data_IF_139381262872
#
_entry.id   IF_139381262872
#
_cell.length_a   1.000
_cell.length_b   1.000
_cell.length_c   1.000
_cell.angle_alpha   90.00
_cell.angle_beta   90.00
_cell.angle_gamma   90.00
#
_symmetry.space_group_name_H-M   'P 1'
#
loop_
_entity.id
_entity.type
_entity.pdbx_description
1 polymer ?
#
# COMPACT_ATOMS: atom_id res chain seq x y z
N UNK A 1 18.62 -38.88 46.30
CA UNK A 1 17.73 -38.78 45.15
C UNK A 1 18.09 -36.96 44.75
N UNK A 2 18.35 -37.00 43.26
CA UNK A 2 18.21 -35.20 42.62
C UNK A 2 17.39 -34.32 42.44
N UNK A 3 17.95 -32.80 43.26
CA UNK A 3 17.38 -31.74 43.26
C UNK A 3 16.51 -31.75 41.57
N UNK A 4 15.62 -31.38 41.38
CA UNK A 4 15.42 -30.35 40.79
C UNK A 4 13.79 -29.98 41.25
N UNK A 5 15.28 -28.63 42.03
CA UNK A 5 14.24 -27.30 42.00
C UNK A 5 14.51 -26.59 41.04
N UNK A 6 13.13 -26.16 40.21
CA UNK A 6 13.13 -25.31 39.56
C UNK A 6 11.95 -25.71 38.21
N UNK A 7 10.85 -25.59 38.60
CA UNK A 7 9.68 -25.35 37.12
C UNK A 7 10.87 -23.61 36.68
N UNK A 8 10.75 -23.53 35.25
CA UNK A 8 10.89 -22.39 34.91
C UNK A 8 10.11 -21.92 35.00
N UNK A 9 10.35 -20.29 34.87
CA UNK A 9 8.81 -19.43 34.76
C UNK A 9 9.58 -18.80 33.42
N UNK A 10 8.45 -19.16 32.39
CA UNK A 10 8.60 -18.58 30.71
C UNK A 10 8.82 -16.97 31.07
N UNK A 11 9.90 -16.60 30.34
CA UNK A 11 9.66 -14.62 30.55
C UNK A 11 9.30 -14.13 29.00
N UNK A 12 8.32 -14.71 28.63
CA UNK A 12 7.89 -14.44 27.68
C UNK A 12 6.46 -13.44 27.47
N UNK A 13 6.91 -12.16 27.78
CA UNK A 13 6.13 -11.00 27.45
C UNK A 13 6.10 -9.18 27.31
N UNK A 14 6.97 -9.68 26.13
CA UNK A 14 7.37 -8.23 25.21
C UNK A 14 6.49 -8.67 23.81
N UNK A 15 5.94 -7.28 23.90
CA UNK A 15 5.93 -6.63 22.64
C UNK A 15 6.15 -5.72 22.18
N UNK A 16 5.83 -5.11 20.71
CA UNK A 16 6.35 -3.80 20.20
C UNK A 16 4.70 -2.95 20.34
N UNK A 17 5.71 -1.49 20.11
CA UNK A 17 3.93 -0.85 20.21
C UNK A 17 3.54 -1.13 18.31
N UNK A 18 1.91 -0.83 18.08
CA UNK A 18 1.60 -1.02 16.80
C UNK A 18 2.45 0.11 16.19
N UNK A 19 2.32 -0.44 14.61
CA UNK A 19 3.19 0.52 13.69
C UNK A 19 2.03 0.62 12.86
N UNK A 20 0.41 0.67 12.58
CA UNK A 20 -0.30 1.01 12.03
C UNK A 20 -0.14 0.86 10.55
N UNK A 21 0.45 -0.09 10.09
CA UNK A 21 0.39 -0.38 8.13
C UNK A 21 -0.68 -0.68 7.84
N UNK A 22 -0.88 -0.81 6.70
CA UNK A 22 -1.82 -0.95 5.86
C UNK A 22 -2.10 -0.33 5.04
N UNK A 23 -2.77 -0.62 4.08
CA UNK A 23 -3.74 0.65 3.40
C UNK A 23 -4.09 1.70 3.37
N UNK A 24 -4.51 2.91 2.97
CA UNK A 24 -4.81 4.12 3.12
C UNK A 24 -5.87 4.64 2.57
N UNK A 25 -5.69 4.48 1.34
CA UNK A 25 -6.40 4.81 0.45
C UNK A 25 -6.32 3.61 -0.67
N UNK A 26 -8.02 3.54 -0.99
CA UNK A 26 -8.59 2.08 -1.67
C UNK A 26 -9.03 2.84 -2.71
N UNK A 27 -9.28 1.16 -3.39
CA UNK A 27 -9.65 1.36 -5.10
C UNK A 27 -10.68 2.53 -5.02
N UNK A 28 -10.68 3.28 -5.88
CA UNK A 28 -11.55 4.37 -6.31
C UNK A 28 -11.25 5.59 -5.85
N UNK A 29 -10.52 5.27 -4.77
CA UNK A 29 -10.69 7.10 -3.60
C UNK A 29 -9.88 8.00 -4.66
N UNK A 30 -10.00 8.93 -4.29
CA UNK A 30 -9.50 10.14 -4.39
C UNK A 30 -8.23 10.61 -3.96
N UNK A 31 -6.76 10.30 -4.39
CA UNK A 31 -5.30 11.29 -4.18
C UNK A 31 -4.97 12.17 -4.04
N UNK A 32 -4.29 12.96 -3.76
CA UNK A 32 -3.71 13.73 -4.20
C UNK A 32 -2.25 13.98 -3.82
N UNK A 33 -0.97 14.81 -4.74
CA UNK A 33 0.06 14.56 -4.76
C UNK A 33 0.87 14.10 -3.34
N UNK A 34 1.57 13.61 -2.72
CA UNK A 34 2.22 13.51 -1.43
C UNK A 34 1.10 12.19 -0.36
N UNK A 35 0.05 12.41 -1.26
CA UNK A 35 -1.01 11.34 -0.37
C UNK A 35 -0.61 9.89 0.10
N UNK A 36 -0.23 9.11 1.26
CA UNK A 36 -0.10 8.09 1.37
C UNK A 36 -1.08 6.93 0.77
N UNK A 37 -0.77 6.16 0.11
CA UNK A 37 -1.55 5.13 -0.54
C UNK A 37 -1.50 3.97 0.33
N UNK A 38 -0.40 3.30 0.60
CA UNK A 38 -0.08 2.15 1.95
C UNK A 38 1.35 2.37 2.51
N UNK A 39 1.12 2.20 3.71
CA UNK A 39 2.04 1.94 4.80
C UNK A 39 2.47 0.23 5.02
N UNK A 40 3.94 -0.32 4.10
CA UNK A 40 3.76 -1.89 4.60
C UNK A 40 5.38 -1.66 4.82
N UNK A 41 5.57 -3.02 5.07
CA UNK A 41 6.99 -3.60 5.67
C UNK A 41 7.61 -4.35 4.44
N UNK A 42 8.69 -4.00 3.86
CA UNK A 42 8.62 -4.73 2.03
C UNK A 42 7.73 -4.45 1.44
N UNK A 43 7.59 -4.60 -0.15
CA UNK A 43 6.95 -4.72 -0.89
C UNK A 43 5.93 -5.78 -1.55
N UNK A 44 4.84 -5.52 -0.57
CA UNK A 44 3.40 -6.83 -0.87
C UNK A 44 2.93 -5.94 -2.50
N UNK A 45 3.13 -4.97 -2.18
CA UNK A 45 2.44 -3.57 -3.44
C UNK A 45 3.16 -3.03 -3.36
N UNK A 46 3.98 -2.94 -5.27
CA UNK A 46 4.56 -2.25 -5.99
C UNK A 46 4.08 -1.47 -6.25
N UNK A 47 4.92 0.40 -6.85
CA UNK A 47 4.53 1.21 -6.92
C UNK A 47 3.99 1.10 -8.71
N UNK A 48 2.87 1.53 -9.69
CA UNK A 48 2.83 1.43 -10.57
C UNK A 48 2.82 3.19 -11.46
N UNK A 49 1.80 3.34 -11.98
CA UNK A 49 1.78 4.67 -13.11
C UNK A 49 1.25 5.56 -12.01
N UNK A 50 1.77 6.90 -11.62
CA UNK A 50 1.30 8.35 -10.70
C UNK A 50 1.78 8.05 -9.14
N UNK A 51 2.33 6.62 -8.96
CA UNK A 51 2.99 6.21 -7.87
C UNK A 51 4.50 5.95 -7.67
N UNK A 52 4.59 6.38 -6.57
CA UNK A 52 6.17 6.24 -5.78
C UNK A 52 6.34 5.48 -4.61
N UNK A 53 7.36 4.71 -4.63
CA UNK A 53 7.74 4.32 -3.09
C UNK A 53 8.81 5.42 -2.45
N UNK A 54 8.63 5.29 -0.79
CA UNK A 54 9.75 6.16 0.07
C UNK A 54 10.65 5.14 0.08
N UNK A 55 11.72 5.05 1.12
CA UNK A 55 12.44 4.43 2.01
C UNK A 55 12.24 3.94 2.61
N UNK A 56 10.91 3.72 2.99
CA UNK A 56 10.20 2.84 4.23
C UNK A 56 9.41 1.86 3.22
N UNK A 57 9.26 1.75 2.20
CA UNK A 57 8.44 1.03 1.62
C UNK A 57 6.76 1.91 1.10
N UNK A 58 6.37 2.94 2.02
CA UNK A 58 5.27 3.63 1.70
C UNK A 58 5.42 3.87 0.29
N UNK A 59 4.21 3.40 -0.24
CA UNK A 59 3.73 4.22 -1.60
C UNK A 59 2.66 5.67 -1.18
N UNK A 60 3.58 6.11 -1.91
CA UNK A 60 2.77 7.54 -2.05
C UNK A 60 2.25 8.05 -3.67
N UNK A 61 0.95 8.54 -3.69
CA UNK A 61 0.72 9.22 -4.94
C UNK A 61 1.97 10.69 -5.15
N UNK A 62 1.91 10.38 -6.49
CA UNK A 62 2.71 11.41 -7.59
C UNK A 62 1.49 12.46 -8.20
N UNK A 63 0.63 12.09 -8.32
CA UNK A 63 -0.41 12.57 -8.99
C UNK A 63 -1.71 12.95 -8.16
N UNK A 64 -2.68 14.10 -8.88
CA UNK A 64 -4.01 13.83 -8.49
C UNK A 64 -5.21 13.43 -9.31
N UNK A 65 -6.09 12.21 -8.49
CA UNK A 65 -6.34 11.11 -9.31
C UNK A 65 -7.01 9.67 -8.40
N UNK A 66 -7.60 8.92 -8.94
CA UNK A 66 -8.30 7.84 -8.21
C UNK A 66 -7.37 6.85 -8.31
N UNK A 67 -7.41 6.33 -7.07
CA UNK A 67 -6.28 5.09 -7.20
C UNK A 67 -6.92 3.94 -7.75
N UNK A 68 -6.33 3.09 -8.09
CA UNK A 68 -6.42 2.03 -8.80
C UNK A 68 -5.51 1.13 -8.36
N UNK A 69 -6.07 -0.43 -8.48
CA UNK A 69 -5.07 -1.57 -8.19
C UNK A 69 -5.13 -2.54 -9.11
N UNK A 70 -3.89 -3.06 -9.12
CA UNK A 70 -4.19 -4.12 -10.10
C UNK A 70 -3.84 -5.98 -9.46
N UNK A 71 -4.39 -6.71 -10.16
CA UNK A 71 -4.26 -8.11 -9.67
C UNK A 71 -3.00 -8.37 -9.36
N UNK A 72 -1.89 -8.10 -9.88
CA UNK A 72 -0.45 -8.42 -9.93
C UNK A 72 0.37 -7.56 -8.74
N UNK A 73 -0.67 -6.84 -7.69
CA UNK A 73 0.03 -5.78 -7.01
C UNK A 73 0.78 -4.81 -7.68
N UNK A 74 0.19 -4.16 -8.24
CA UNK A 74 0.62 -2.93 -8.77
C UNK A 74 -0.48 -1.59 -8.38
N UNK A 75 0.19 -0.96 -7.44
CA UNK A 75 -0.91 0.37 -7.41
C UNK A 75 -0.42 1.37 -8.38
N UNK A 76 -1.92 2.21 -8.70
CA UNK A 76 -1.66 2.97 -9.70
C UNK A 76 -2.87 4.44 -9.64
N UNK A 77 -2.21 5.57 -9.58
CA UNK A 77 -3.54 6.42 -9.66
C UNK A 77 -3.82 7.07 -11.06
N UNK A 78 -4.65 7.12 -11.33
CA UNK A 78 -5.30 7.48 -13.03
C UNK A 78 -5.89 9.11 -12.46
N UNK A 79 -5.18 9.20 -13.38
CA UNK A 79 -5.19 11.58 -13.17
C UNK A 79 -6.80 11.72 -13.52
N UNK A 80 -7.34 12.90 -12.80
CA UNK A 80 -8.64 13.42 -13.22
C UNK A 80 -8.50 14.44 -14.36
N UNK A 81 -7.42 15.02 -14.96
CA UNK A 81 -7.01 15.69 -16.11
C UNK A 81 -7.83 14.50 -17.04
N UNK A 82 -8.17 14.84 -18.45
CA UNK A 82 -8.85 14.12 -19.37
C UNK A 82 -7.44 13.87 -20.59
N UNK A 83 -6.87 14.89 -20.50
CA UNK A 83 -5.48 15.15 -21.49
C UNK A 83 -4.48 14.74 -21.13
N UNK A 84 -3.89 14.07 -19.91
CA UNK A 84 -2.60 13.61 -19.06
C UNK A 84 -2.66 12.12 -19.80
N UNK A 85 -1.48 12.25 -20.53
CA UNK A 85 -1.04 11.14 -21.18
C UNK A 85 -0.82 9.66 -20.21
N UNK A 86 -1.86 8.46 -20.64
CA UNK A 86 -2.40 7.28 -19.65
C UNK A 86 -1.60 6.03 -20.69
N UNK A 87 -0.97 4.81 -19.45
CA UNK A 87 -0.86 3.43 -20.47
C UNK A 87 -2.02 3.24 -21.41
N UNK A 88 -1.90 2.24 -22.24
CA UNK A 88 -2.90 1.81 -22.96
C UNK A 88 -4.23 0.81 -21.61
N UNK A 89 -3.62 0.13 -20.92
CA UNK A 89 -4.51 -0.65 -20.36
C UNK A 89 -4.99 0.38 -19.37
N UNK A 90 -4.35 1.43 -18.90
CA UNK A 90 -5.49 2.34 -17.99
C UNK A 90 -6.70 3.00 -18.85
N UNK A 91 -6.31 3.17 -20.22
CA UNK A 91 -8.07 3.82 -20.68
C UNK A 91 -8.50 2.78 -21.17
N UNK A 92 -8.18 1.57 -21.68
CA UNK A 92 -9.19 0.08 -21.41
C UNK A 92 -9.68 -0.19 -20.30
N UNK A 93 -9.03 -0.30 -19.13
CA UNK A 93 -9.88 -0.44 -17.72
C UNK A 93 -11.13 0.90 -17.59
N UNK A 94 -10.97 2.23 -17.70
CA UNK A 94 -11.43 2.91 -17.47
C UNK A 94 -12.87 3.21 -18.88
N UNK A 95 -12.38 2.62 -19.63
CA UNK A 95 -13.93 2.29 -20.74
C UNK A 95 -14.62 1.37 -20.08
N UNK A 96 -13.72 0.03 -19.52
CA UNK A 96 -14.48 -1.21 -18.78
C UNK A 96 -15.56 -0.51 -17.43
N UNK A 97 -15.05 0.48 -17.08
CA UNK A 97 -15.59 0.75 -15.76
C UNK A 97 -16.65 2.10 -15.73
N UNK A 98 -16.91 2.77 -17.44
CA UNK A 98 -17.55 3.33 -17.47
C UNK A 98 -19.03 3.27 -17.20
N UNK A 99 -19.60 3.82 -16.38
CA UNK A 99 -21.32 3.11 -16.56
C UNK A 99 -21.86 4.21 -15.19
#
# INVERSE_FOLDING_TARGET
MAHKKGQGSTKNGRDSNPQYRGVKLYGGEFAKPGAIIIRQCGTKFSPGFNVRKGKDDTLYSVATGKVVFQQNGRVHVDPVEADVARPQWLREYRAAHAG
#
